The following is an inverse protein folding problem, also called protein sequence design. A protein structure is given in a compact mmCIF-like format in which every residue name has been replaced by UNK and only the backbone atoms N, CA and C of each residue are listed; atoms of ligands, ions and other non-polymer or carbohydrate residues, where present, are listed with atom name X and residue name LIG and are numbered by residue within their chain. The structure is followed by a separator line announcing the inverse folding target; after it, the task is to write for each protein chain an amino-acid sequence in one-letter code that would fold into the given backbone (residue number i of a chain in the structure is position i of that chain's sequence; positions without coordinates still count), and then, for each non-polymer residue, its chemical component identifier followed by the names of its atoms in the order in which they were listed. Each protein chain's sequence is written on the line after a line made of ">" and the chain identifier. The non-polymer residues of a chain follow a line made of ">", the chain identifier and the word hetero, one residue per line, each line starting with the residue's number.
data_IF_045042184025
#
_entry.id   IF_045042184025
#
_cell.length_a   1.000
_cell.length_b   1.000
_cell.length_c   1.000
_cell.angle_alpha   90.00
_cell.angle_beta   90.00
_cell.angle_gamma   90.00
#
_symmetry.space_group_name_H-M   'P 1'
#
loop_
_entity.id
_entity.type
_entity.pdbx_description
1 polymer ?
#
# COMPACT_ATOMS: atom_id res chain seq x y z
N UNK A 1 -17.87 8.61 4.89
CA UNK A 1 -18.41 9.55 3.33
C UNK A 1 -17.55 8.25 2.44
N UNK A 2 -18.55 7.90 1.19
CA UNK A 2 -17.47 7.12 0.55
C UNK A 2 -16.84 7.83 -0.41
N UNK A 3 -15.27 7.26 -0.76
CA UNK A 3 -14.14 7.57 -1.53
C UNK A 3 -14.07 7.58 -2.90
N UNK A 4 -14.14 7.72 -3.81
CA UNK A 4 -14.12 7.54 -5.25
C UNK A 4 -12.62 6.97 -5.55
N UNK A 5 -12.70 6.03 -6.03
CA UNK A 5 -11.16 5.32 -6.30
C UNK A 5 -10.56 6.12 -7.06
N UNK A 6 -9.31 6.16 -7.26
CA UNK A 6 -8.18 7.09 -8.82
C UNK A 6 -8.33 6.51 -9.57
N UNK A 7 -7.91 6.82 -10.44
CA UNK A 7 -8.57 6.60 -12.26
C UNK A 7 -7.20 6.97 -13.21
N UNK A 8 -6.16 7.34 -12.64
CA UNK A 8 -5.19 7.77 -13.12
C UNK A 8 -3.56 7.55 -12.43
N UNK A 9 -2.65 7.58 -12.97
CA UNK A 9 -1.38 7.31 -12.90
C UNK A 9 -0.93 7.99 -11.67
N UNK A 10 -1.12 10.03 -12.00
CA UNK A 10 -0.87 10.91 -11.25
C UNK A 10 -1.79 10.49 -9.60
N UNK A 11 -3.06 10.71 -9.58
CA UNK A 11 -3.43 10.13 -8.86
C UNK A 11 -3.28 9.29 -7.91
N UNK A 12 -2.56 7.80 -8.26
CA UNK A 12 -1.97 6.77 -7.54
C UNK A 12 -0.42 7.09 -7.02
N UNK A 13 -0.12 7.89 -7.84
CA UNK A 13 1.73 8.36 -7.25
C UNK A 13 1.59 9.97 -6.09
N UNK A 14 0.41 10.67 -5.88
CA UNK A 14 -0.06 11.36 -5.15
C UNK A 14 0.03 10.43 -3.80
N UNK A 15 -1.22 9.25 -3.77
CA UNK A 15 -1.17 8.38 -2.54
C UNK A 15 0.17 7.80 -2.09
N UNK A 16 0.97 7.73 -3.05
CA UNK A 16 2.68 7.06 -2.83
C UNK A 16 2.86 7.98 -1.98
N UNK A 17 3.34 9.09 -2.42
CA UNK A 17 3.97 10.48 -1.95
C UNK A 17 3.47 10.68 -0.41
N UNK A 18 1.61 10.54 -0.24
CA UNK A 18 1.03 10.93 0.79
C UNK A 18 1.88 10.04 1.37
N UNK A 19 1.65 8.42 1.94
CA UNK A 19 2.77 7.32 2.53
C UNK A 19 3.65 7.70 2.36
N UNK A 20 5.09 8.14 1.45
CA UNK A 20 6.18 7.89 1.80
C UNK A 20 5.95 9.45 3.36
N UNK A 21 5.60 10.55 2.80
CA UNK A 21 6.02 11.64 3.90
C UNK A 21 5.43 11.32 5.47
N UNK A 22 4.25 10.15 5.20
CA UNK A 22 4.07 9.41 6.85
C UNK A 22 5.32 8.61 7.55
N UNK A 23 5.40 7.65 7.02
CA UNK A 23 6.63 6.99 6.95
C UNK A 23 7.97 7.56 7.39
N UNK A 24 8.67 8.21 6.54
CA UNK A 24 9.65 9.47 6.38
C UNK A 24 9.88 10.61 7.07
N UNK A 25 8.74 11.12 7.52
CA UNK A 25 8.39 12.61 8.60
C UNK A 25 8.56 11.54 10.48
N UNK A 26 8.71 10.05 9.96
CA UNK A 26 8.35 9.49 11.73
C UNK A 26 7.51 10.32 12.72
N UNK A 27 6.63 10.62 12.19
CA UNK A 27 5.73 12.00 13.59
C UNK A 27 4.53 11.20 13.67
N UNK A 28 4.17 10.96 14.66
CA UNK A 28 3.29 10.22 15.15
C UNK A 28 1.69 11.24 15.22
N UNK A 29 0.38 11.01 14.93
CA UNK A 29 0.35 9.86 14.70
C UNK A 29 0.52 8.92 13.13
N UNK A 30 1.16 9.73 12.60
CA UNK A 30 1.06 9.41 10.62
C UNK A 30 1.98 8.17 10.64
N UNK A 31 3.12 8.05 11.29
CA UNK A 31 4.27 6.84 11.06
C UNK A 31 3.80 5.45 11.48
N UNK A 32 2.83 5.65 12.88
CA UNK A 32 2.16 4.26 13.37
C UNK A 32 1.23 3.67 12.42
N UNK A 33 0.18 4.79 12.24
CA UNK A 33 -0.64 4.36 10.93
C UNK A 33 -0.28 3.70 9.31
N UNK A 34 0.90 4.38 9.26
CA UNK A 34 1.25 3.92 7.83
C UNK A 34 2.08 2.43 7.81
N UNK A 35 2.82 2.47 8.94
CA UNK A 35 3.54 1.05 9.20
C UNK A 35 1.86 0.08 9.73
N UNK A 36 0.92 0.51 10.14
CA UNK A 36 0.10 -0.34 10.46
C UNK A 36 -0.75 -0.47 9.04
N UNK A 37 -0.77 -0.14 8.06
CA UNK A 37 -1.11 -0.13 6.69
C UNK A 37 -0.56 -1.24 5.86
N UNK A 38 0.85 -0.75 6.17
CA UNK A 38 1.79 -1.76 5.71
C UNK A 38 1.78 -3.16 6.43
N UNK A 39 1.70 -3.66 7.50
CA UNK A 39 1.17 -4.67 8.66
C UNK A 39 0.07 -5.08 8.17
N UNK A 40 -1.10 -5.05 7.70
CA UNK A 40 -2.24 -5.67 7.56
C UNK A 40 -2.29 -5.66 5.81
N UNK A 41 -1.66 -4.99 5.05
CA UNK A 41 -1.54 -4.93 3.68
C UNK A 41 -1.85 -6.65 3.24
N UNK A 42 -2.11 -6.36 1.65
CA UNK A 42 -2.82 -7.86 0.93
C UNK A 42 -1.95 -7.73 -0.25
N UNK A 43 -2.30 -6.68 -1.22
CA UNK A 43 -1.90 -6.49 -1.89
C UNK A 43 -0.97 -5.03 -1.98
N UNK A 44 -0.15 -5.03 -2.73
CA UNK A 44 0.96 -4.00 -2.65
C UNK A 44 1.13 -3.43 -4.02
N UNK A 45 1.62 -1.84 -4.74
CA UNK A 45 2.25 -1.56 -5.77
C UNK A 45 3.97 -1.71 -4.77
N UNK A 46 4.68 -2.67 -5.42
CA UNK A 46 5.77 -2.27 -5.61
C UNK A 46 6.77 -1.58 -6.06
N UNK A 47 7.03 -0.74 -5.57
CA UNK A 47 8.12 0.41 -6.51
C UNK A 47 9.54 0.27 -6.19
N UNK A 48 10.47 0.04 -7.42
CA UNK A 48 11.87 0.06 -7.28
C UNK A 48 12.61 1.72 -6.97
N UNK A 49 13.55 1.26 -5.86
CA UNK A 49 14.31 2.41 -5.49
C UNK A 49 15.69 2.45 -5.68
N UNK A 50 16.85 3.34 -5.65
CA UNK A 50 18.09 2.90 -5.23
C UNK A 50 18.06 2.25 -4.20
N UNK A 51 17.57 2.27 -2.85
CA UNK A 51 17.80 1.62 -2.06
C UNK A 51 16.75 -0.27 -1.65
N UNK A 52 16.68 -0.25 -3.36
CA UNK A 52 15.57 -1.93 -2.92
C UNK A 52 14.07 -1.47 -3.62
N UNK A 53 13.18 -2.06 -3.08
CA UNK A 53 11.36 -1.58 -3.08
C UNK A 53 10.70 -0.91 -1.70
N UNK A 54 9.83 0.09 -2.32
CA UNK A 54 9.07 0.77 -1.35
C UNK A 54 7.51 0.00 -1.98
N UNK A 55 6.68 -0.48 -0.61
CA UNK A 55 5.32 -1.01 -0.59
C UNK A 55 4.41 -0.52 -0.02
N UNK A 56 3.51 -0.19 -0.92
CA UNK A 56 2.13 0.19 -1.39
C UNK A 56 0.68 -0.28 -0.50
N UNK A 57 -0.06 -0.52 0.21
CA UNK A 57 -0.78 -1.16 0.42
C UNK A 57 -2.31 -0.53 -0.48
N UNK A 58 -2.87 -1.00 -1.50
CA UNK A 58 -3.63 -1.16 -2.18
C UNK A 58 -4.72 -0.22 -1.96
N UNK A 59 -5.31 -0.53 -0.46
CA UNK A 59 -6.58 0.15 -0.03
C UNK A 59 -6.02 1.85 0.68
N UNK A 60 -5.21 1.72 0.62
CA UNK A 60 -4.41 3.22 1.02
C UNK A 60 -4.61 4.01 -0.44
N UNK A 61 -3.68 3.38 -1.13
CA UNK A 61 -3.29 4.02 -2.58
C UNK A 61 -4.40 4.55 -3.72
N UNK A 62 -5.69 3.27 -3.30
CA UNK A 62 -6.59 3.69 -4.36
C UNK A 62 -7.54 4.36 -4.52
N UNK A 63 -7.60 5.18 -3.26
CA UNK A 63 -9.06 6.16 -3.10
C UNK A 63 -8.15 7.60 -3.28
N UNK A 64 -9.12 8.29 -4.40
CA UNK A 64 -8.17 9.41 -4.77
C UNK A 64 -8.32 10.06 -3.29
N UNK A 65 -7.18 11.34 -3.65
CA UNK A 65 -6.65 12.30 -2.56
C UNK A 65 -6.81 11.51 -1.00
N UNK A 66 -6.21 10.24 -1.12
CA UNK A 66 -6.35 9.83 0.26
C UNK A 66 -5.28 10.46 1.48
N UNK A 67 -5.67 10.25 2.32
CA UNK A 67 -4.75 10.86 3.77
C UNK A 67 -5.22 10.11 4.92
N UNK A 68 -4.70 9.75 6.39
CA UNK A 68 -5.02 9.07 7.50
C UNK A 68 -6.43 9.53 8.03
N UNK A 69 -7.04 10.46 7.72
CA UNK A 69 -8.20 11.12 7.97
C UNK A 69 -8.91 10.75 7.06
N UNK A 70 -8.76 10.83 6.04
CA UNK A 70 -9.75 10.48 4.93
C UNK A 70 -10.00 8.76 5.04
N UNK A 71 -8.90 8.40 5.04
CA UNK A 71 -9.14 6.68 5.24
C UNK A 71 -9.54 6.02 6.26
N UNK A 72 -9.32 6.68 7.61
CA UNK A 72 -9.90 6.06 8.83
C UNK A 72 -11.70 6.33 8.52
N UNK A 73 -11.80 7.46 7.95
CA UNK A 73 -13.16 8.07 8.15
C UNK A 73 -14.21 7.45 7.11
N UNK A 74 -13.37 6.96 5.79
CA UNK A 74 -13.76 5.59 5.21
C UNK A 74 -14.61 4.53 5.53
N UNK A 75 -15.71 4.55 6.49
CA UNK A 75 -15.64 3.04 6.81
C UNK A 75 -15.76 2.00 5.86
N UNK A 76 -16.08 2.08 4.65
CA UNK A 76 -16.24 1.27 3.66
C UNK A 76 -15.14 0.57 2.72
N UNK A 77 -14.21 1.30 3.63
CA UNK A 77 -12.77 0.93 2.53
C UNK A 77 -12.43 -0.81 2.24
N UNK A 78 -12.42 -0.69 1.08
CA UNK A 78 -12.77 -2.31 0.54
C UNK A 78 -11.31 -2.50 -0.47
N UNK A 79 -10.53 -3.74 -0.53
CA UNK A 79 -9.92 -4.10 -1.56
C UNK A 79 -10.46 -4.67 -2.78
N UNK A 80 -11.68 -4.95 -2.77
CA UNK A 80 -12.66 -5.28 -3.77
C UNK A 80 -12.85 -3.89 -4.47
N UNK A 81 -12.69 -3.08 -3.89
CA UNK A 81 -12.43 -1.32 -5.22
C UNK A 81 -11.47 -1.14 -5.61
N UNK A 82 -10.31 -0.45 -4.89
CA UNK A 82 -9.20 -0.21 -4.81
C UNK A 82 -8.33 -1.37 -5.94
N UNK A 83 -8.75 -2.71 -5.89
CA UNK A 83 -7.78 -3.74 -6.66
C UNK A 83 -7.58 -3.52 -8.18
N UNK A 84 -9.39 -3.55 -8.64
CA UNK A 84 -9.98 -3.38 -10.13
C UNK A 84 -9.28 -1.80 -10.70
N UNK A 85 -9.70 -0.68 -9.44
CA UNK A 85 -9.04 0.37 -9.93
C UNK A 85 -7.54 0.89 -10.79
N UNK A 86 -6.73 0.08 -9.46
CA UNK A 86 -5.00 -0.30 -9.72
C UNK A 86 -5.42 -0.61 -10.78
N UNK A 87 -5.50 -1.81 -11.24
CA UNK A 87 -5.33 -3.02 -12.06
C UNK A 87 -5.45 -2.36 -13.61
N UNK A 88 -6.77 -1.15 -13.73
CA UNK A 88 -6.69 -0.64 -14.63
C UNK A 88 -5.76 0.52 -15.00
N UNK A 89 -5.06 1.25 -14.08
CA UNK A 89 -3.47 2.23 -13.95
C UNK A 89 -2.66 1.20 -14.66
N UNK A 90 -2.35 0.09 -14.09
CA UNK A 90 -1.42 -0.56 -14.15
C UNK A 90 -1.37 -1.45 -14.96
N UNK A 91 -2.34 -1.89 -15.89
CA UNK A 91 -2.65 -2.61 -17.09
C UNK A 91 -2.49 -4.17 -16.74
N UNK A 92 -2.21 -4.45 -15.50
CA UNK A 92 -2.48 -6.16 -15.21
C UNK A 92 -2.70 -6.47 -13.82
N UNK A 93 -2.77 -7.68 -13.23
CA UNK A 93 -3.83 -7.96 -12.23
C UNK A 93 -2.31 -8.40 -10.75
N UNK A 94 -2.66 -7.69 -9.59
CA UNK A 94 -1.25 -8.04 -8.95
C UNK A 94 -1.29 -9.77 -8.48
N UNK A 95 -0.37 -10.34 -8.24
CA UNK A 95 0.17 -11.78 -8.53
C UNK A 95 1.04 -11.88 -7.35
N UNK A 96 1.36 -13.05 -6.84
CA UNK A 96 2.46 -13.39 -5.63
C UNK A 96 3.97 -13.43 -6.80
N UNK A 97 4.59 -13.20 -6.12
CA UNK A 97 5.78 -13.03 -6.31
C UNK A 97 6.65 -13.00 -5.02
N UNK A 98 7.85 -13.82 -5.22
CA UNK A 98 8.76 -14.58 -4.61
C UNK A 98 9.96 -13.48 -4.29
N UNK A 99 10.75 -12.29 -5.17
CA UNK A 99 11.72 -11.58 -4.80
C UNK A 99 11.12 -10.52 -3.76
N UNK A 100 9.68 -10.34 -4.77
CA UNK A 100 9.42 -8.83 -4.08
C UNK A 100 8.57 -9.23 -2.50
N UNK A 101 8.21 -10.69 -2.21
CA UNK A 101 7.81 -10.99 -0.84
C UNK A 101 9.01 -11.06 -0.15
N UNK A 102 10.41 -11.69 -0.70
CA UNK A 102 11.31 -11.02 0.41
C UNK A 102 12.45 -9.34 -0.02
N UNK A 103 11.63 -8.70 -0.72
CA UNK A 103 12.02 -7.48 -0.23
C UNK A 103 10.96 -6.84 0.76
N UNK A 104 9.75 -7.32 0.66
CA UNK A 104 8.76 -6.98 1.77
C UNK A 104 9.14 -7.31 3.18
N UNK A 105 9.76 -8.68 3.24
CA UNK A 105 10.10 -8.73 4.46
C UNK A 105 11.08 -8.04 4.87
N UNK A 106 12.35 -7.55 4.28
CA UNK A 106 13.49 -6.77 4.41
C UNK A 106 13.09 -5.12 4.37
N UNK A 107 11.69 -5.06 4.04
CA UNK A 107 11.58 -3.53 3.70
C UNK A 107 10.58 -3.57 5.61
N UNK A 108 9.95 -4.31 5.64
CA UNK A 108 9.43 -4.33 6.91
C UNK A 108 10.25 -4.28 8.22
N UNK A 109 11.60 -5.07 8.44
CA UNK A 109 12.22 -5.03 9.17
C UNK A 109 13.27 -3.50 9.17
N UNK A 110 13.33 -2.37 8.34
CA UNK A 110 13.91 -1.72 8.16
C UNK A 110 12.77 -0.31 8.83
N UNK A 111 11.62 -0.86 8.29
CA UNK A 111 10.49 0.05 9.30
C UNK A 111 10.52 -0.49 10.51
N UNK A 112 11.45 -1.43 11.32
CA UNK A 112 11.40 -2.01 12.95
C UNK A 112 10.46 -3.03 13.10
N UNK A 113 9.94 -3.54 12.42
CA UNK A 113 8.56 -4.72 12.50
C UNK A 113 8.82 -6.25 11.57
N UNK A 114 8.98 -7.06 12.33
CA UNK A 114 8.63 -8.42 11.61
C UNK A 114 7.50 -8.90 10.73
N UNK A 115 7.37 -8.74 9.45
CA UNK A 115 6.60 -9.26 8.64
C UNK A 115 5.70 -10.33 9.03
N UNK A 116 4.04 -10.47 8.49
CA UNK A 116 3.74 -11.85 9.53
C UNK A 116 4.22 -12.51 7.99
N UNK A 117 3.85 -14.18 8.65
CA UNK A 117 4.41 -15.04 7.45
C UNK A 117 3.35 -14.94 6.17
N UNK A 118 2.26 -14.23 6.43
CA UNK A 118 0.93 -14.22 5.19
C UNK A 118 0.63 -12.90 5.74
N UNK A 119 -0.10 -12.32 4.70
CA UNK A 119 -0.82 -10.76 4.68
C UNK A 119 -2.03 -11.42 5.76
N UNK A 120 -2.70 -9.99 5.80
CA UNK A 120 -4.20 -10.38 6.55
C UNK A 120 -4.84 -11.49 6.42
N UNK A 121 -5.53 -11.71 7.04
CA UNK A 121 -6.70 -13.45 7.08
C UNK A 121 -6.08 -14.56 6.69
N UNK A 122 -4.73 -14.63 6.48
CA UNK A 122 -3.98 -15.78 6.49
C UNK A 122 -3.63 -16.24 4.42
N UNK A 123 -3.79 -14.97 4.01
CA UNK A 123 -3.80 -15.11 2.60
C UNK A 123 -2.17 -14.48 2.26
N UNK A 124 -1.76 -15.17 1.27
CA UNK A 124 -0.46 -14.80 0.49
C UNK A 124 -0.78 -13.20 -0.43
N UNK A 125 0.72 -12.70 -0.57
CA UNK A 125 0.31 -10.90 -0.49
C UNK A 125 0.35 -10.99 -1.89
N UNK A 126 0.03 -9.89 -2.60
CA UNK A 126 0.05 -10.24 -4.21
C UNK A 126 0.63 -8.67 -4.34
N UNK A 127 1.46 -8.83 -5.36
CA UNK A 127 2.02 -7.48 -5.70
C UNK A 127 1.54 -7.16 -7.40
N UNK A 128 1.53 -5.69 -7.57
CA UNK A 128 2.22 -5.08 -9.19
C UNK A 128 3.34 -4.71 -8.85
N UNK A 129 4.32 -4.93 -10.26
CA UNK A 129 5.61 -4.36 -9.91
C UNK A 129 4.99 -3.02 -11.26
N UNK A 130 5.91 -1.98 -10.40
CA UNK A 130 6.15 -0.74 -10.69
C UNK A 130 7.16 -0.06 -11.13
#
# INVERSE_FOLDING_TARGET
>A
MEMACVQTLNELKENLHTLDTYLDGQTEPYYSYAVDRIKKGVCFVAVKTEHGFRFYPSRFIGYQHNSMEAHENNVWKDGKETTPAITHILGHKPCPDAELERAYQAYCEALGFTANQKGAYGVERKFWRF
#
